data_IF_077657553146
#
_entry.id   IF_077657553146
#
_cell.length_a   1.000
_cell.length_b   1.000
_cell.length_c   1.000
_cell.angle_alpha   90.00
_cell.angle_beta   90.00
_cell.angle_gamma   90.00
#
_symmetry.space_group_name_H-M   'P 1'
#
loop_
_entity.id
_entity.type
_entity.pdbx_description
1 polymer ?
#
# COMPACT_ATOMS: atom_id res chain seq x y z
N UNK A 1 -5.81 10.27 -21.78
CA UNK A 1 -5.27 10.47 -20.29
C UNK A 1 -6.72 9.47 -19.58
N UNK A 2 -6.06 8.70 -18.71
CA UNK A 2 -6.96 8.03 -17.62
C UNK A 2 -7.69 9.23 -16.27
N UNK A 3 -7.73 9.09 -15.82
CA UNK A 3 -7.97 9.32 -14.17
C UNK A 3 -8.04 8.69 -13.08
N UNK A 4 -7.64 8.93 -12.30
CA UNK A 4 -6.96 7.89 -10.83
C UNK A 4 -7.70 7.91 -10.25
N UNK A 5 -8.98 6.75 -9.56
CA UNK A 5 -9.82 7.30 -8.29
C UNK A 5 -9.21 6.22 -7.46
N UNK A 6 -9.57 6.94 -6.06
CA UNK A 6 -9.31 6.42 -4.81
C UNK A 6 -10.45 6.17 -4.02
N UNK A 7 -10.96 4.93 -3.66
CA UNK A 7 -12.23 4.85 -2.68
C UNK A 7 -11.38 4.01 -1.17
N UNK A 8 -11.74 5.04 -0.39
CA UNK A 8 -11.92 4.61 0.66
C UNK A 8 -13.05 4.36 1.76
N UNK A 9 -13.13 2.63 1.86
CA UNK A 9 -14.30 2.22 2.81
C UNK A 9 -13.98 2.49 4.39
N UNK A 10 -14.61 3.14 5.02
CA UNK A 10 -14.48 3.72 6.58
C UNK A 10 -15.53 3.32 7.57
N UNK A 11 -14.96 2.07 8.49
CA UNK A 11 -16.21 2.12 9.55
C UNK A 11 -15.31 1.80 11.00
N UNK A 12 -14.50 2.45 10.54
CA UNK A 12 -12.97 3.08 11.73
C UNK A 12 -13.39 4.16 12.43
N UNK A 13 -13.44 4.46 13.83
CA UNK A 13 -13.72 5.54 14.01
C UNK A 13 -12.84 6.40 13.88
N UNK A 14 -11.33 6.24 13.66
CA UNK A 14 -9.89 6.58 13.69
C UNK A 14 -9.53 5.87 12.49
N UNK A 15 -9.78 6.20 11.47
CA UNK A 15 -8.70 5.29 10.32
C UNK A 15 -7.25 5.71 10.54
N UNK A 16 -6.71 6.99 10.87
CA UNK A 16 -5.30 6.71 10.76
C UNK A 16 -4.78 5.64 12.24
N UNK A 17 -5.83 5.68 13.35
CA UNK A 17 -4.86 4.68 14.18
C UNK A 17 -4.35 2.93 13.45
N UNK A 18 -5.64 2.67 12.23
CA UNK A 18 -5.65 1.70 11.72
C UNK A 18 -3.89 1.18 11.06
N UNK A 19 -4.08 2.34 10.44
CA UNK A 19 -2.37 2.22 9.38
C UNK A 19 -1.46 2.63 10.67
N UNK A 20 -1.54 3.12 11.64
CA UNK A 20 -0.69 3.32 12.46
C UNK A 20 -0.17 2.26 12.94
N UNK A 21 -0.66 1.41 13.01
CA UNK A 21 -0.70 -0.47 13.79
C UNK A 21 0.12 -0.93 12.52
N UNK A 22 1.01 -0.47 11.36
CA UNK A 22 1.54 -1.21 10.14
C UNK A 22 1.01 -2.39 9.90
N UNK A 23 -0.27 -2.33 9.47
CA UNK A 23 -0.84 -2.92 9.05
C UNK A 23 0.14 -4.28 8.28
N UNK A 24 -0.39 -5.37 7.59
CA UNK A 24 0.35 -5.69 6.25
C UNK A 24 -1.15 -5.87 5.05
N UNK A 25 -0.38 -5.50 4.29
CA UNK A 25 -1.12 -5.96 2.32
C UNK A 25 -1.97 -7.29 2.82
N UNK A 26 -3.10 -7.82 2.72
CA UNK A 26 -4.13 -8.69 2.60
C UNK A 26 -4.00 -8.91 1.03
N UNK A 27 -3.61 -10.03 0.12
CA UNK A 27 -3.74 -10.53 -1.14
C UNK A 27 -5.41 -11.26 -0.99
N UNK A 28 -5.27 -12.30 -0.03
CA UNK A 28 -6.15 -12.74 0.08
C UNK A 28 -7.92 -12.19 0.12
N UNK A 29 -8.12 -10.87 0.89
CA UNK A 29 -8.43 -9.58 0.71
C UNK A 29 -9.14 -9.28 -0.74
N UNK A 30 -7.63 -8.43 -1.45
CA UNK A 30 -7.85 -7.96 -2.45
C UNK A 30 -8.28 -9.24 -3.52
N UNK A 31 -7.71 -10.22 -3.70
CA UNK A 31 -8.38 -11.00 -4.63
C UNK A 31 -9.82 -11.22 -4.35
N UNK A 32 -10.43 -11.48 -2.93
CA UNK A 32 -12.06 -11.70 -2.66
C UNK A 32 -12.59 -10.55 -3.52
N UNK A 33 -12.26 -9.46 -3.38
CA UNK A 33 -12.83 -8.39 -3.78
C UNK A 33 -13.06 -8.48 -5.21
N UNK A 34 -11.75 -8.84 -5.96
CA UNK A 34 -11.73 -8.35 -7.84
C UNK A 34 -12.40 -9.88 -8.21
N UNK A 35 -12.41 -10.98 -7.56
CA UNK A 35 -13.45 -12.03 -7.80
C UNK A 35 -14.86 -11.43 -7.56
N UNK A 36 -15.51 -10.66 -6.51
CA UNK A 36 -16.79 -10.28 -6.19
C UNK A 36 -17.04 -9.55 -7.17
N UNK A 37 -15.74 -8.32 -8.11
CA UNK A 37 -16.05 -7.31 -8.65
C UNK A 37 -16.67 -8.10 -9.99
N UNK A 38 -15.43 -8.65 -10.51
CA UNK A 38 -16.05 -9.76 -11.69
C UNK A 38 -15.26 -10.98 -11.62
N UNK A 39 -16.08 -12.23 -11.44
CA UNK A 39 -15.64 -13.43 -10.99
C UNK A 39 -15.18 -13.96 -12.62
N UNK A 40 -15.18 -13.48 -13.82
CA UNK A 40 -15.04 -13.37 -15.29
C UNK A 40 -13.35 -12.96 -15.39
N UNK A 41 -12.95 -11.90 -14.85
CA UNK A 41 -11.26 -11.32 -14.62
C UNK A 41 -10.29 -12.34 -14.44
N UNK A 42 -9.39 -12.42 -15.47
CA UNK A 42 -7.71 -13.30 -15.01
C UNK A 42 -7.31 -12.34 -13.79
N UNK A 43 -7.17 -12.84 -12.59
CA UNK A 43 -6.24 -12.18 -11.95
C UNK A 43 -4.74 -12.43 -11.61
N UNK A 44 -3.75 -11.53 -12.28
CA UNK A 44 -2.46 -11.34 -11.50
C UNK A 44 -2.26 -10.66 -10.52
N UNK A 45 -1.01 -10.89 -9.99
CA UNK A 45 -0.96 -10.47 -8.93
C UNK A 45 0.19 -9.51 -9.42
N UNK A 46 0.61 -8.54 -9.29
CA UNK A 46 1.66 -7.73 -9.31
C UNK A 46 3.09 -7.54 -8.55
N UNK A 47 2.36 -7.04 -7.02
CA UNK A 47 3.13 -7.63 -6.05
C UNK A 47 2.49 -6.97 -4.66
N UNK A 48 3.12 -6.22 -3.83
CA UNK A 48 2.77 -5.92 -1.92
C UNK A 48 3.59 -4.82 -2.23
N UNK A 49 3.08 -3.72 -1.59
CA UNK A 49 3.65 -2.34 -1.52
C UNK A 49 2.82 -1.36 -0.97
N UNK A 50 3.99 -0.23 -0.73
CA UNK A 50 2.86 1.12 -0.15
C UNK A 50 2.13 1.97 -0.99
N UNK A 51 1.29 2.49 -1.35
CA UNK A 51 0.49 2.75 -2.30
C UNK A 51 0.45 4.12 -2.68
N UNK A 52 1.33 4.91 -1.13
CA UNK A 52 1.38 6.37 -1.47
C UNK A 52 3.19 6.13 -2.20
N UNK A 53 4.25 5.34 -2.44
CA UNK A 53 4.94 5.35 -2.36
C UNK A 53 5.19 4.77 -4.10
N UNK A 54 4.34 4.26 -4.87
CA UNK A 54 4.07 3.49 -5.73
C UNK A 54 3.24 4.01 -6.81
N UNK A 55 3.80 3.84 -8.41
CA UNK A 55 3.22 4.90 -9.65
C UNK A 55 1.63 4.30 -9.24
N UNK A 56 0.91 5.33 -9.73
CA UNK A 56 -0.45 5.03 -10.06
C UNK A 56 -0.93 3.91 -10.92
N UNK A 57 -1.94 2.82 -10.71
CA UNK A 57 -2.76 2.22 -11.25
C UNK A 57 -2.77 2.22 -13.01
N UNK A 58 -2.20 1.45 -13.52
CA UNK A 58 -2.55 1.39 -14.73
C UNK A 58 -4.16 1.16 -15.14
N UNK A 59 -4.54 1.31 -16.81
CA UNK A 59 -6.12 1.42 -17.41
C UNK A 59 -6.49 -0.72 -16.39
N UNK A 60 -6.00 -1.54 -16.10
CA UNK A 60 -6.57 -2.72 -15.79
C UNK A 60 -6.00 -2.94 -14.75
N UNK A 61 -5.38 -1.92 -14.02
CA UNK A 61 -4.71 -2.45 -12.26
C UNK A 61 -5.91 -1.94 -11.17
N UNK A 62 -5.27 -2.45 -10.13
CA UNK A 62 -6.41 -2.22 -8.84
C UNK A 62 -5.29 -3.03 -7.73
N UNK A 63 -4.95 -1.43 -7.03
CA UNK A 63 -4.64 -1.51 -5.77
C UNK A 63 -5.31 -1.56 -4.84
N UNK A 64 -5.58 -2.65 -3.98
CA UNK A 64 -6.34 -2.75 -2.72
C UNK A 64 -5.41 -3.21 -1.61
N UNK A 65 -6.00 -2.11 -0.49
CA UNK A 65 -6.11 -2.60 0.77
C UNK A 65 -6.78 -2.73 1.80
N UNK A 66 -6.70 -3.82 2.32
CA UNK A 66 -7.76 -4.36 3.54
C UNK A 66 -7.37 -4.71 5.12
N UNK A 67 -8.01 -3.88 5.71
CA UNK A 67 -7.54 -3.55 6.73
C UNK A 67 -9.22 -3.91 7.85
N UNK A 68 -8.56 -4.14 8.99
CA UNK A 68 -9.74 -3.70 10.66
C UNK A 68 -10.30 -2.54 10.48
N UNK A 69 -11.82 -2.22 9.74
CA UNK A 69 -12.71 -1.35 9.55
C UNK A 69 -12.16 -0.25 8.66
N UNK A 70 -11.61 -0.26 7.71
CA UNK A 70 -10.62 0.50 7.37
C UNK A 70 -10.21 -0.13 5.37
N UNK A 71 -10.69 -0.01 4.11
CA UNK A 71 -10.19 -0.22 2.61
C UNK A 71 -10.22 0.59 2.18
N UNK A 72 -9.32 0.33 1.02
CA UNK A 72 -8.79 1.13 0.02
C UNK A 72 -8.60 0.38 -1.18
N UNK A 73 -9.67 1.22 -2.11
CA UNK A 73 -9.22 0.38 -3.69
C UNK A 73 -8.63 1.19 -4.70
N UNK A 74 -7.94 1.62 -5.14
CA UNK A 74 -7.18 2.80 -6.43
C UNK A 74 -7.15 2.10 -7.62
N UNK A 75 -7.57 2.68 -8.58
CA UNK A 75 -7.72 2.13 -10.00
C UNK A 75 -7.71 3.22 -10.79
N UNK A 76 -7.69 2.85 -12.25
CA UNK A 76 -7.55 3.76 -13.51
C UNK A 76 -9.38 3.83 -13.54
N UNK A 77 -9.60 5.09 -14.21
CA UNK A 77 -10.90 5.34 -14.86
C UNK A 77 -11.17 5.92 -15.82
N UNK A 78 -12.11 6.43 -16.64
CA UNK A 78 -12.35 7.57 -17.32
C UNK A 78 -13.81 8.37 -16.99
N UNK A 79 -13.90 8.18 -15.57
CA UNK A 79 -14.80 9.21 -15.05
C UNK A 79 -14.56 10.34 -14.67
N UNK A 80 -15.33 11.60 -14.98
CA UNK A 80 -14.86 13.44 -14.56
C UNK A 80 -15.87 13.53 -13.54
N UNK A 81 -16.58 12.72 -12.85
CA UNK A 81 -17.74 12.85 -11.59
C UNK A 81 -17.41 12.14 -11.31
N UNK A 82 -17.52 11.73 -9.69
CA UNK A 82 -17.27 10.89 -8.64
C UNK A 82 -18.94 11.11 -8.97
N UNK A 83 -20.03 11.05 -8.52
CA UNK A 83 -21.21 10.63 -8.44
C UNK A 83 -21.76 9.69 -9.22
N UNK A 84 -20.67 9.84 -10.40
CA UNK A 84 -21.04 8.50 -11.54
C UNK A 84 -20.36 6.85 -11.24
N UNK A 85 -19.61 6.93 -9.90
CA UNK A 85 -18.73 5.59 -9.42
C UNK A 85 -20.13 4.66 -9.77
N UNK A 86 -19.48 3.29 -10.18
CA UNK A 86 -20.53 2.35 -10.32
C UNK A 86 -20.72 2.21 -8.81
N UNK A 87 -22.24 1.74 -8.93
CA UNK A 87 -22.45 0.73 -7.29
C UNK A 87 -21.75 -0.08 -6.91
N UNK A 88 -21.28 -0.87 -7.89
CA UNK A 88 -20.66 -2.54 -7.96
C UNK A 88 -19.59 -2.24 -7.56
N UNK A 89 -18.86 -1.20 -7.13
CA UNK A 89 -17.80 -1.05 -7.43
C UNK A 89 -17.78 -0.14 -5.09
N UNK A 90 -18.60 0.78 -5.56
CA UNK A 90 -19.32 1.70 -4.01
C UNK A 90 -19.52 1.18 -3.23
N UNK A 91 -20.24 -0.17 -3.41
CA UNK A 91 -21.21 -1.08 -2.54
C UNK A 91 -20.62 -2.40 -2.08
N UNK A 92 -19.16 -2.92 -2.53
CA UNK A 92 -18.91 -4.30 -2.27
C UNK A 92 -18.25 -4.48 -1.10
N UNK A 93 -18.18 -3.10 -0.41
CA UNK A 93 -17.34 -3.38 0.92
C UNK A 93 -18.53 -2.50 2.05
N UNK A 94 -19.07 -3.13 2.93
CA UNK A 94 -19.77 -2.61 3.85
C UNK A 94 -19.22 -1.79 4.53
N UNK A 95 -19.70 -0.36 4.95
CA UNK A 95 -18.68 0.69 5.58
C UNK A 95 -19.83 1.88 5.38
N UNK A 96 -19.66 2.59 6.97
CA UNK A 96 -19.95 3.20 7.30
C UNK A 96 -20.52 5.29 6.37
N UNK A 97 -19.31 5.20 6.22
CA UNK A 97 -18.87 5.97 4.91
C UNK A 97 -17.78 5.38 3.67
N UNK A 98 -18.00 6.21 2.59
CA UNK A 98 -17.38 5.41 1.79
C UNK A 98 -16.66 7.12 1.05
N UNK A 99 -15.51 7.41 1.03
CA UNK A 99 -14.89 8.72 0.66
C UNK A 99 -13.86 8.14 -0.69
N UNK A 100 -14.14 9.37 -1.64
CA UNK A 100 -13.56 9.14 -3.00
C UNK A 100 -12.78 10.43 -2.90
N UNK A 101 -11.44 10.10 -3.97
CA UNK A 101 -10.95 11.39 -4.80
C UNK A 101 -10.52 10.45 -6.11
N UNK A 102 -10.29 11.69 -6.85
CA UNK A 102 -10.50 11.56 -8.12
C UNK A 102 -9.11 12.51 -9.01
N UNK A 103 -8.17 12.39 -9.44
CA UNK A 103 -7.53 13.42 -9.59
C UNK A 103 -6.54 12.46 -11.18
N UNK A 104 -6.43 13.44 -12.18
CA UNK A 104 -6.14 13.11 -13.52
C UNK A 104 -4.80 14.52 -14.12
N UNK A 105 -3.51 13.89 -15.27
CA UNK A 105 -2.76 15.02 -15.04
C UNK A 105 -3.01 16.52 -15.79
N UNK A 106 -4.36 16.30 -16.18
CA UNK A 106 -4.98 17.66 -16.78
C UNK A 106 -5.23 18.86 -15.79
N UNK A 107 -4.90 18.19 -14.13
CA UNK A 107 -5.53 19.06 -13.41
C UNK A 107 -6.63 18.46 -12.56
N UNK A 108 -7.30 17.79 -13.49
CA UNK A 108 -8.71 17.47 -12.62
C UNK A 108 -8.52 17.07 -11.37
N UNK A 109 -9.08 17.37 -10.29
CA UNK A 109 -9.22 16.82 -8.92
C UNK A 109 -10.74 16.76 -8.70
N UNK A 110 -11.13 15.73 -7.52
CA UNK A 110 -12.30 15.66 -6.93
C UNK A 110 -12.49 14.97 -5.99
N UNK A 111 -13.31 14.96 -5.00
CA UNK A 111 -13.58 14.78 -4.14
C UNK A 111 -15.06 13.92 -4.04
N UNK A 112 -15.66 13.11 -3.01
CA UNK A 112 -16.88 12.75 -2.94
C UNK A 112 -17.51 12.07 -1.85
N UNK A 113 -18.17 12.02 -0.73
CA UNK A 113 -18.48 11.27 0.62
C UNK A 113 -19.83 10.96 0.44
N UNK A 114 -20.13 9.35 0.37
CA UNK A 114 -20.98 8.98 0.64
C UNK A 114 -21.12 8.30 2.18
N UNK A 115 -22.42 8.37 2.51
CA UNK A 115 -22.39 8.04 4.28
C UNK A 115 -24.00 7.69 4.32
N UNK A 116 -23.97 6.25 4.93
CA UNK A 116 -25.28 5.35 4.73
C UNK A 116 -25.45 5.02 3.31
N UNK A 117 -24.62 4.89 2.25
CA UNK A 117 -25.23 5.11 0.57
C UNK A 117 -25.74 6.20 0.25
N UNK A 118 -25.65 6.36 0.56
CA UNK A 118 -26.46 8.84 0.07
C UNK A 118 -25.02 9.07 -0.15
N UNK A 119 -25.16 9.64 -1.37
CA UNK A 119 -23.79 10.83 -1.81
C UNK A 119 -24.71 12.11 -0.86
N UNK A 120 -23.09 12.45 -0.07
CA UNK A 120 -23.67 13.47 1.09
C UNK A 120 -22.99 15.15 -0.15
N UNK A 121 -21.68 14.99 -0.19
CA UNK A 121 -20.60 15.49 -1.56
C UNK A 121 -20.74 15.08 -2.41
N UNK A 122 -19.91 15.75 -3.80
CA UNK A 122 -19.37 15.76 -4.69
C UNK A 122 -19.25 16.63 -5.30
N UNK A 123 -17.87 16.96 -5.51
CA UNK A 123 -17.14 18.15 -6.38
C UNK A 123 -16.28 17.63 -7.37
N UNK A 124 -16.31 17.85 -8.50
CA UNK A 124 -15.38 17.41 -9.64
C UNK A 124 -14.85 18.83 -10.48
N UNK A 125 -13.69 19.70 -10.60
CA UNK A 125 -13.31 20.31 -11.07
C UNK A 125 -11.91 20.25 -12.06
N UNK A 126 -11.18 20.66 -13.28
CA UNK A 126 -10.18 21.88 -13.19
C UNK A 126 -10.53 23.22 -13.09
N UNK A 127 -9.38 23.53 -13.19
CA UNK A 127 -9.26 25.20 -12.46
C UNK A 127 -10.30 26.11 -13.86
N UNK A 128 -10.79 25.73 -14.41
CA UNK A 128 -11.29 26.43 -15.95
C UNK A 128 -12.94 25.50 -15.83
N UNK A 129 -12.58 24.45 -15.14
CA UNK A 129 -14.56 24.12 -15.58
C UNK A 129 -14.95 22.75 -14.31
N UNK A 130 -16.03 23.56 -13.46
CA UNK A 130 -16.67 22.44 -12.95
C UNK A 130 -17.77 21.77 -13.66
N UNK A 131 -17.07 19.97 -13.23
CA UNK A 131 -17.93 19.25 -14.14
C UNK A 131 -19.11 18.65 -12.66
N UNK A 132 -18.92 18.82 -11.11
CA UNK A 132 -20.18 18.60 -10.55
C UNK A 132 -19.91 19.36 -9.15
N UNK A 133 -20.75 20.10 -8.71
CA UNK A 133 -20.90 20.41 -7.52
C UNK A 133 -21.99 20.24 -6.93
N UNK A 134 -22.04 19.01 -6.25
CA UNK A 134 -23.15 18.56 -5.29
C UNK A 134 -23.16 18.37 -3.27
N UNK A 135 -24.22 18.91 -2.94
CA UNK A 135 -24.01 18.79 -1.11
C UNK A 135 -23.66 20.06 -0.73
N UNK A 136 -23.37 20.05 0.48
CA UNK A 136 -22.86 21.25 1.05
C UNK A 136 -21.28 21.08 1.21
N UNK A 137 -20.39 21.89 0.80
CA UNK A 137 -18.97 22.00 0.95
C UNK A 137 -18.86 22.22 2.87
N UNK A 138 -17.77 21.19 2.76
CA UNK A 138 -17.20 20.22 3.95
C UNK A 138 -16.02 21.83 4.96
N UNK A 139 -16.13 22.12 6.03
CA UNK A 139 -15.36 22.72 6.53
C UNK A 139 -13.82 22.88 5.58
N UNK A 140 -12.92 21.76 5.40
CA UNK A 140 -12.03 21.89 4.69
C UNK A 140 -12.17 21.97 3.57
N UNK A 141 -12.88 22.60 2.71
CA UNK A 141 -13.30 23.45 1.59
C UNK A 141 -12.86 25.13 1.79
N UNK A 142 -13.22 25.34 3.20
CA UNK A 142 -13.53 26.88 3.23
C UNK A 142 -12.00 27.43 2.61
N UNK A 143 -10.38 26.99 2.90
CA UNK A 143 -9.68 28.12 2.80
C UNK A 143 -9.71 28.17 1.07
N UNK A 144 -9.67 27.26 0.45
CA UNK A 144 -9.98 26.83 -0.90
C UNK A 144 -10.73 27.95 -1.76
N UNK A 145 -12.62 28.49 -1.10
CA UNK A 145 -13.51 29.32 -1.60
C UNK A 145 -12.99 30.50 -1.40
N UNK A 146 -12.37 31.03 -0.06
CA UNK A 146 -11.39 32.09 0.33
C UNK A 146 -10.48 32.79 -0.80
N UNK A 147 -9.94 31.45 -1.79
CA UNK A 147 -9.44 32.28 -2.94
C UNK A 147 -8.06 33.23 -2.72
N UNK A 148 -7.07 32.35 -2.51
CA UNK A 148 -5.96 32.96 -1.69
C UNK A 148 -5.11 32.34 -3.16
N UNK A 149 -5.32 31.38 -4.08
CA UNK A 149 -4.81 30.96 -5.65
C UNK A 149 -4.41 31.95 -6.27
N UNK A 150 -4.02 32.65 -6.91
CA UNK A 150 -4.10 33.69 -8.16
C UNK A 150 -4.51 32.88 -9.25
N UNK A 151 -5.38 33.58 -10.07
CA UNK A 151 -6.61 33.20 -10.50
C UNK A 151 -6.33 34.49 -11.97
N UNK A 152 -6.93 33.60 -13.61
CA UNK A 152 -7.37 34.97 -14.27
C UNK A 152 -8.63 33.74 -15.11
N UNK A 153 -9.21 35.13 -15.53
CA UNK A 153 -10.73 35.07 -16.09
C UNK A 153 -11.42 34.10 -15.17
N UNK A 154 -11.66 32.68 -16.08
CA UNK A 154 -12.93 32.08 -15.27
C UNK A 154 -11.93 31.50 -14.25
N UNK A 155 -10.63 30.84 -13.96
CA UNK A 155 -10.19 29.94 -13.33
C UNK A 155 -10.28 30.22 -12.10
N UNK A 156 -10.89 29.01 -11.04
CA UNK A 156 -11.27 28.90 -9.72
C UNK A 156 -10.15 28.98 -8.67
N UNK A 157 -10.02 30.10 -7.38
CA UNK A 157 -8.87 30.37 -7.30
C UNK A 157 -8.25 29.99 -6.44
N UNK A 158 -7.93 28.44 -6.73
CA UNK A 158 -7.47 27.54 -6.07
C UNK A 158 -7.02 26.45 -7.27
N UNK A 159 -6.50 25.03 -7.27
CA UNK A 159 -6.01 24.37 -7.45
C UNK A 159 -7.21 22.13 -7.03
N UNK A 160 -7.60 22.26 -7.91
CA UNK A 160 -8.87 21.55 -7.20
C UNK A 160 -8.20 20.08 -7.01
N UNK A 161 -6.97 19.88 -7.66
CA UNK A 161 -6.53 18.35 -6.92
C UNK A 161 -5.60 18.60 -5.77
N UNK A 162 -5.58 19.78 -5.13
CA UNK A 162 -5.23 20.11 -3.97
C UNK A 162 -5.97 20.09 -2.81
N UNK A 163 -7.42 20.59 -3.14
CA UNK A 163 -8.57 20.75 -2.40
C UNK A 163 -8.82 19.35 -2.12
N UNK A 164 -8.74 18.66 -3.17
CA UNK A 164 -9.08 16.89 -2.82
C UNK A 164 -8.36 16.67 -2.16
N UNK A 165 -7.02 17.06 -1.95
CA UNK A 165 -5.96 16.13 -1.20
C UNK A 165 -6.57 16.45 0.07
N UNK A 166 -6.66 17.84 0.31
CA UNK A 166 -7.22 18.54 1.33
C UNK A 166 -8.28 17.76 2.23
N UNK A 167 -9.11 17.62 1.59
CA UNK A 167 -10.37 17.52 2.00
C UNK A 167 -10.28 15.78 2.73
N UNK A 168 -9.68 15.25 1.37
CA UNK A 168 -9.55 13.78 2.16
C UNK A 168 -8.50 13.21 3.37
N UNK A 169 -7.44 14.37 3.16
CA UNK A 169 -6.92 14.57 4.71
C UNK A 169 -8.07 14.69 6.45
N UNK A 170 -8.94 15.07 5.77
CA UNK A 170 -9.53 15.89 6.88
C UNK A 170 -10.39 14.89 7.11
N UNK A 171 -11.07 14.18 6.43
CA UNK A 171 -12.05 12.87 6.48
C UNK A 171 -11.07 11.66 6.99
N UNK A 172 -10.06 11.30 6.34
CA UNK A 172 -9.30 10.28 6.91
C UNK A 172 -8.94 10.65 8.29
N UNK A 173 -8.17 11.53 8.62
CA UNK A 173 -7.00 12.01 9.74
C UNK A 173 -5.18 11.54 8.86
N UNK A 174 -5.35 11.34 7.94
CA UNK A 174 -4.35 11.25 7.22
C UNK A 174 -4.06 11.49 6.04
N UNK A 175 -2.88 12.21 5.30
CA UNK A 175 -2.87 12.05 4.15
C UNK A 175 -2.39 11.13 3.33
N UNK A 176 -2.46 11.15 1.92
CA UNK A 176 -1.91 9.56 1.30
C UNK A 176 -0.69 10.71 0.26
N UNK A 177 0.29 10.65 1.59
CA UNK A 177 2.03 11.06 0.66
C UNK A 177 2.71 10.05 1.67
N UNK A 178 3.61 9.97 0.17
CA UNK A 178 5.01 9.13 1.19
C UNK A 178 5.47 9.70 2.51
N UNK A 179 5.37 11.06 3.61
CA UNK A 179 5.53 11.68 4.61
C UNK A 179 4.86 11.02 5.87
N UNK A 180 3.54 10.67 5.66
CA UNK A 180 2.76 10.78 6.96
C UNK A 180 2.23 9.54 7.15
N UNK A 181 1.96 8.40 6.46
CA UNK A 181 1.96 6.78 6.49
C UNK A 181 1.69 6.22 5.59
N UNK A 182 2.55 5.14 5.77
CA UNK A 182 1.90 3.98 4.90
C UNK A 182 1.29 3.38 4.69
N UNK A 183 0.31 3.14 3.44
CA UNK A 183 -0.43 1.76 2.65
C UNK A 183 -0.58 0.69 2.41
N UNK A 184 -0.21 0.07 2.93
CA UNK A 184 0.48 -1.33 2.23
C UNK A 184 -1.14 -1.84 1.74
N UNK A 185 -0.61 -2.27 0.39
CA UNK A 185 -1.78 -2.51 -0.70
C UNK A 185 -1.71 -4.09 -1.62
N UNK A 186 -1.99 -4.74 -1.83
CA UNK A 186 -1.76 -5.48 -3.16
C UNK A 186 -2.61 -5.68 -4.26
N UNK A 187 -1.65 -5.02 -5.02
CA UNK A 187 -1.58 -5.23 -6.59
C UNK A 187 -2.27 -6.00 -7.46
N UNK A 188 -3.19 -6.02 -8.29
CA UNK A 188 -3.44 -6.88 -9.46
C UNK A 188 -3.50 -6.30 -11.05
N UNK A 189 -3.31 -7.10 -11.80
CA UNK A 189 -3.71 -6.76 -13.16
C UNK A 189 -5.03 -7.78 -13.25
N UNK A 190 -5.84 -7.13 -14.44
CA UNK A 190 -6.96 -7.92 -14.54
C UNK A 190 -6.95 -7.99 -16.20
N UNK A 191 -6.25 -7.94 -17.12
CA UNK A 191 -6.06 -8.10 -18.55
C UNK A 191 -5.69 -9.42 -18.96
N UNK A 192 -4.75 -10.47 -18.04
CA UNK A 192 -4.46 -11.30 -18.47
C UNK A 192 -2.75 -11.44 -18.70
N UNK A 193 -1.95 -10.58 -18.44
CA UNK A 193 -0.67 -10.10 -18.60
C UNK A 193 -0.13 -11.77 -17.63
N UNK A 194 1.16 -12.20 -17.51
CA UNK A 194 2.33 -13.22 -16.93
C UNK A 194 1.96 -12.55 -15.90
N UNK A 195 2.33 -13.01 -14.60
CA UNK A 195 2.55 -12.60 -13.09
C UNK A 195 4.26 -12.51 -13.73
N UNK A 196 4.28 -10.91 -12.95
CA UNK A 196 6.29 -10.67 -13.12
C UNK A 196 6.71 -12.07 -11.99
N UNK A 197 8.25 -12.61 -13.03
CA UNK A 197 8.80 -13.50 -12.22
C UNK A 197 9.78 -12.99 -11.52
N UNK A 198 9.25 -13.19 -10.19
CA UNK A 198 10.44 -13.29 -9.20
C UNK A 198 11.40 -14.35 -8.78
N UNK A 199 12.53 -13.63 -10.38
CA UNK A 199 13.23 -15.10 -10.06
C UNK A 199 14.49 -14.87 -9.03
N UNK A 200 15.06 -15.69 -8.62
CA UNK A 200 16.10 -16.05 -7.28
C UNK A 200 16.92 -15.30 -8.06
N UNK A 201 18.10 -13.64 -7.34
CA UNK A 201 18.79 -12.68 -7.67
C UNK A 201 19.82 -14.04 -8.24
N UNK A 202 20.17 -14.11 -9.65
CA UNK A 202 21.72 -14.55 -9.98
C UNK A 202 22.79 -14.76 -8.75
N UNK A 203 23.16 -15.99 -8.38
CA UNK A 203 23.96 -15.57 -7.64
C UNK A 203 25.80 -15.05 -8.30
N UNK A 204 26.14 -14.24 -7.41
CA UNK A 204 27.32 -14.03 -8.54
C UNK A 204 28.00 -15.20 -8.70
N UNK A 205 28.22 -15.40 -9.94
CA UNK A 205 28.88 -16.37 -10.68
C UNK A 205 30.31 -16.08 -10.25
N UNK A 206 31.10 -16.71 -9.26
CA UNK A 206 31.87 -17.31 -9.02
C UNK A 206 32.89 -17.37 -10.22
N UNK A 207 33.76 -16.59 -10.48
CA UNK A 207 34.67 -16.33 -11.42
C UNK A 207 35.70 -17.26 -11.96
N UNK A 208 35.45 -18.26 -12.79
CA UNK A 208 36.03 -19.09 -13.00
C UNK A 208 37.26 -18.48 -13.63
N UNK A 209 38.50 -18.99 -13.14
CA UNK A 209 39.65 -18.83 -13.29
C UNK A 209 40.02 -19.75 -14.96
N UNK A 210 40.32 -19.17 -16.11
CA UNK A 210 40.45 -19.32 -17.01
C UNK A 210 41.65 -18.20 -18.18
N UNK A 211 42.74 -18.33 -17.82
CA UNK A 211 43.98 -17.56 -18.23
C UNK A 211 43.93 -18.18 -19.68
N UNK A 212 43.52 -17.45 -20.78
CA UNK A 212 45.06 -16.97 -21.68
C UNK A 212 44.83 -15.85 -22.88
N UNK A 213 45.84 -14.97 -23.16
CA UNK A 213 46.23 -14.36 -23.78
C UNK A 213 45.30 -13.34 -25.24
N UNK A 214 46.20 -12.02 -25.05
CA UNK A 214 46.34 -11.02 -25.69
C UNK A 214 45.09 -10.76 -26.80
N UNK A 215 44.76 -9.52 -27.35
CA UNK A 215 45.84 -8.37 -27.84
C UNK A 215 44.30 -7.42 -28.35
N UNK A 216 45.26 -6.07 -28.13
CA UNK A 216 44.43 -4.79 -28.40
C UNK A 216 43.33 -4.09 -28.19
N UNK A 217 42.81 -3.30 -28.06
CA UNK A 217 42.90 -1.93 -28.23
C UNK A 217 42.22 -0.62 -27.34
N UNK A 218 43.30 0.66 -26.91
CA UNK A 218 42.85 1.72 -26.60
C UNK A 218 41.57 2.04 -25.52
N UNK A 219 41.34 3.42 -24.98
CA UNK A 219 41.49 3.71 -23.60
C UNK A 219 40.58 4.41 -22.87
N UNK A 220 40.51 4.36 -21.53
CA UNK A 220 40.21 5.19 -20.59
C UNK A 220 39.12 6.24 -20.54
N UNK A 221 38.08 5.67 -19.87
CA UNK A 221 37.25 7.09 -18.54
C UNK A 221 37.49 6.44 -17.50
N UNK A 222 37.87 7.22 -16.92
CA UNK A 222 38.04 7.10 -14.93
C UNK A 222 37.36 7.94 -14.01
N UNK A 223 36.72 7.69 -13.72
CA UNK A 223 36.80 8.66 -12.31
C UNK A 223 35.29 8.29 -11.16
N UNK A 224 35.70 8.47 -10.29
CA UNK A 224 35.35 8.28 -8.43
C UNK A 224 33.90 7.06 -8.41
N UNK A 225 34.61 6.15 -7.44
CA UNK A 225 34.85 6.14 -6.07
C UNK A 225 35.06 4.66 -5.52
N UNK A 226 36.21 5.22 -4.58
CA UNK A 226 36.41 4.10 -3.30
C UNK A 226 36.85 2.38 -3.66
N UNK A 227 37.90 2.16 -3.67
CA UNK A 227 38.35 0.82 -3.24
C UNK A 227 37.98 0.46 -2.06
N UNK A 228 37.09 -0.40 -1.38
CA UNK A 228 36.93 -1.14 -0.49
C UNK A 228 38.31 -2.02 -0.02
N UNK A 229 38.72 -1.89 1.27
CA UNK A 229 39.84 -2.73 1.87
C UNK A 229 39.79 -4.19 1.32
N UNK A 230 40.53 -5.02 1.01
CA UNK A 230 40.50 -6.41 0.54
C UNK A 230 40.58 -6.85 2.53
N UNK A 231 40.21 -7.88 2.74
CA UNK A 231 40.15 -8.68 3.45
C UNK A 231 41.87 -9.82 3.49
N UNK A 232 42.39 -8.95 5.00
CA UNK A 232 43.61 -9.77 4.87
C UNK A 232 43.47 -11.17 5.63
N UNK A 233 44.41 -12.67 4.61
CA UNK A 233 43.60 -13.48 4.61
C UNK A 233 44.49 -14.01 6.17
N UNK A 234 44.24 -13.77 7.38
CA UNK A 234 44.89 -14.01 8.58
C UNK A 234 43.74 -14.94 9.12
N UNK A 235 42.30 -14.56 9.08
CA UNK A 235 41.33 -14.82 9.26
C UNK A 235 40.87 -16.42 9.61
N UNK A 236 41.09 -17.25 8.18
CA UNK A 236 41.10 -18.47 7.88
C UNK A 236 41.60 -19.81 8.34
N UNK A 237 43.19 -19.00 8.72
CA UNK A 237 44.19 -19.90 9.22
C UNK A 237 43.96 -20.18 10.48
N UNK A 238 43.04 -19.60 11.21
CA UNK A 238 42.66 -19.14 12.70
C UNK A 238 41.30 -20.61 13.36
N UNK A 239 40.88 -20.51 12.00
CA UNK A 239 39.69 -21.58 11.96
C UNK A 239 40.14 -22.99 12.06
N UNK A 240 41.01 -22.98 11.19
CA UNK A 240 41.52 -23.94 10.87
C UNK A 240 42.45 -25.09 12.24
N UNK A 241 42.68 -24.09 12.78
CA UNK A 241 43.61 -24.69 13.98
C UNK A 241 43.15 -25.32 15.47
N UNK A 242 41.34 -25.32 15.28
CA UNK A 242 40.34 -25.28 16.41
C UNK A 242 39.66 -26.60 16.28
N UNK A 243 40.18 -27.58 14.89
CA UNK A 243 39.84 -28.44 14.52
C UNK A 243 40.28 -29.36 15.29
N UNK A 244 41.68 -29.89 15.61
CA UNK A 244 42.31 -31.06 15.56
C UNK A 244 42.53 -30.78 17.23
N UNK A 245 41.86 -30.99 17.80
CA UNK A 245 41.96 -31.87 19.65
C UNK A 245 41.36 -32.33 20.37
N UNK A 246 41.33 -33.46 20.78
CA UNK A 246 40.37 -33.99 21.92
C UNK A 246 39.00 -35.13 21.81
N UNK A 247 39.56 -35.83 21.34
CA UNK A 247 38.36 -37.30 21.97
C UNK A 247 38.89 -37.76 22.73
N UNK A 248 38.01 -38.08 23.97
CA UNK A 248 37.81 -39.21 24.38
C UNK A 248 37.29 -38.77 26.06
N UNK A 249 35.73 -39.82 26.05
CA UNK A 249 35.26 -39.89 27.33
C UNK A 249 34.11 -38.61 27.29
N UNK A 250 32.75 -39.00 27.76
CA UNK A 250 32.04 -40.20 28.87
C UNK A 250 30.56 -40.60 28.48
N UNK A 251 30.40 -41.67 28.55
CA UNK A 251 29.11 -42.60 28.48
C UNK A 251 28.20 -42.13 29.63
N UNK A 252 27.03 -41.69 29.51
CA UNK A 252 25.95 -41.59 30.00
C UNK A 252 24.44 -41.24 29.64
N UNK A 253 23.51 -41.33 29.37
CA UNK A 253 22.77 -42.12 29.57
C UNK A 253 21.24 -41.61 28.78
N UNK A 254 20.81 -42.46 28.56
CA UNK A 254 18.97 -42.60 27.69
C UNK A 254 18.40 -41.81 29.11
N UNK A 255 17.60 -41.26 29.12
CA UNK A 255 15.87 -41.46 29.30
C UNK A 255 15.61 -39.58 29.44
N UNK A 256 14.39 -39.05 28.95
CA UNK A 256 13.39 -38.42 29.39
C UNK A 256 12.62 -37.18 28.06
N UNK A 257 12.44 -37.58 26.99
CA UNK A 257 11.57 -37.03 26.28
C UNK A 257 10.12 -37.64 27.13
N UNK A 258 9.27 -36.27 27.77
CA UNK A 258 7.71 -36.56 28.06
C UNK A 258 7.41 -35.19 29.27
N UNK A 259 6.37 -34.78 28.60
CA UNK A 259 5.44 -34.03 29.81
C UNK A 259 5.94 -32.78 29.83
N UNK A 260 5.49 -31.27 29.30
CA UNK A 260 4.76 -30.67 30.26
C UNK A 260 3.46 -29.48 29.11
N UNK A 261 2.87 -30.11 28.25
CA UNK A 261 1.26 -28.99 28.21
C UNK A 261 0.40 -29.12 29.20
N UNK A 262 -0.02 -28.19 29.20
CA UNK A 262 -1.43 -27.74 30.23
C UNK A 262 -1.24 -27.12 31.17
N UNK A 263 -1.38 -25.61 30.43
CA UNK A 263 -2.89 -24.69 31.88
C UNK A 263 -2.81 -23.79 30.57
N UNK A 264 -4.23 -23.66 30.40
CA UNK A 264 -5.26 -22.73 29.68
C UNK A 264 -6.15 -22.56 31.30
N UNK A 265 -6.38 -21.44 31.37
CA UNK A 265 -7.82 -20.31 31.85
C UNK A 265 -8.59 -21.02 32.66
N UNK A 266 -8.62 -20.42 33.74
CA UNK A 266 -9.24 -19.97 34.86
C UNK A 266 -9.88 -18.43 34.89
N UNK A 267 -9.48 -18.01 34.65
CA UNK A 267 -9.49 -16.34 35.02
C UNK A 267 -10.96 -15.59 34.31
N UNK A 268 -11.59 -16.11 33.52
CA UNK A 268 -12.54 -15.42 32.40
C UNK A 268 -13.73 -16.01 33.20
N UNK A 269 -13.89 -17.11 34.08
CA UNK A 269 -15.52 -17.75 34.48
C UNK A 269 -16.16 -16.97 35.96
N UNK A 270 -15.48 -16.22 36.45
CA UNK A 270 -16.13 -15.22 37.74
C UNK A 270 -16.20 -13.72 37.71
N UNK A 271 -16.20 -13.21 36.40
CA UNK A 271 -16.77 -12.12 36.42
C UNK A 271 -17.96 -11.22 35.13
N UNK A 272 -19.02 -12.68 34.97
CA UNK A 272 -20.20 -12.46 33.97
C UNK A 272 -21.32 -12.65 35.19
N UNK A 273 -21.52 -12.53 36.60
CA UNK A 273 -22.56 -13.14 37.40
C UNK A 273 -22.91 -12.17 38.69
N UNK A 274 -22.52 -10.37 38.29
CA UNK A 274 -22.98 -9.40 39.27
C UNK A 274 -23.00 -7.81 39.11
N UNK A 275 -23.74 -8.39 37.86
CA UNK A 275 -24.18 -6.58 37.47
C UNK A 275 -25.69 -7.01 36.93
N UNK A 276 -26.73 -7.34 37.79
CA UNK A 276 -28.27 -7.21 37.64
C UNK A 276 -29.32 -7.73 38.36
N UNK A 277 -29.24 -6.62 39.16
CA UNK A 277 -30.45 -5.85 39.98
C UNK A 277 -30.35 -4.70 41.13
N UNK A 278 -31.29 -3.81 40.58
CA UNK A 278 -31.35 -2.58 41.44
C UNK A 278 -30.40 -1.21 41.35
#
# INVERSE_FOLDING_TARGET
>A
MHSVVTLWFVTAADPRAVLAAEPRADRGFARKYLAQLNPAWPLTHIGDFDMNRSADPGRDEFYIGGYEGLAVVRTATELTRLSEVPDAVRRLIGAADVYATLTRPDGLGGIAHWAGGDLRRSFCATRETVFEDIGLPHPAEAPFWEGTTEATGIQLPFIPTELAAAVARAWLGFSVSPDDVDIPVSAFAVDGRPTPRTGPHPAPRAAADTGTDADADTPVYDDYAAAAPRPSESTAQLLRAAARSVGRGVRLGARGAQALSHRVGDEVRRRARNTGRR
#
